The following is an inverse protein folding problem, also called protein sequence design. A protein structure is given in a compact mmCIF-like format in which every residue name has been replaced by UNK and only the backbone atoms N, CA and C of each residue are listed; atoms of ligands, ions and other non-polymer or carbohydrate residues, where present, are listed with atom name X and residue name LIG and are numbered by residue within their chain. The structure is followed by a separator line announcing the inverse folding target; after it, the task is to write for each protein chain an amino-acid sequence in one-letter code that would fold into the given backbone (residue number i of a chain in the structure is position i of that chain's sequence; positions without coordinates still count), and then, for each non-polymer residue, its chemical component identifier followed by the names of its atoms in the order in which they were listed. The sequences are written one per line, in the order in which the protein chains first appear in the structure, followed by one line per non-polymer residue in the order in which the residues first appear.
data_IF_180012362977
#
_entry.id   IF_180012362977
#
_cell.length_a   1.000
_cell.length_b   1.000
_cell.length_c   1.000
_cell.angle_alpha   90.00
_cell.angle_beta   90.00
_cell.angle_gamma   90.00
#
_symmetry.space_group_name_H-M   'P 1'
#
loop_
_entity.id
_entity.type
_entity.pdbx_description
1 polymer ?
#
# COMPACT_ATOMS: atom_id res chain seq x y z
N UNK A 1 -19.79 15.14 14.13
CA UNK A 1 -18.68 15.25 12.91
C UNK A 1 -17.42 14.29 13.36
N UNK A 2 -17.69 12.96 12.18
CA UNK A 2 -16.35 12.27 12.64
C UNK A 2 -15.18 12.84 11.64
N UNK A 3 -13.82 13.27 12.71
CA UNK A 3 -12.72 13.76 12.05
C UNK A 3 -12.07 12.41 11.65
N UNK A 4 -11.67 12.81 10.47
CA UNK A 4 -10.80 11.62 9.53
C UNK A 4 -9.38 11.77 10.53
N UNK A 5 -9.00 10.27 10.11
CA UNK A 5 -8.19 9.35 10.61
C UNK A 5 -6.83 9.69 9.69
N UNK A 6 -5.41 9.49 9.70
CA UNK A 6 -4.60 9.40 9.20
C UNK A 6 -4.22 7.89 9.83
N UNK A 7 -4.13 6.80 9.14
CA UNK A 7 -4.08 5.75 9.70
C UNK A 7 -2.53 4.93 8.82
N UNK A 8 -1.68 4.99 9.87
CA UNK A 8 -0.43 4.42 9.28
C UNK A 8 -0.09 3.11 9.42
N UNK A 9 0.55 2.74 8.01
CA UNK A 9 0.87 1.22 7.60
C UNK A 9 2.65 1.02 7.22
N UNK A 10 3.17 0.66 8.18
CA UNK A 10 4.93 0.35 7.96
C UNK A 10 5.55 -0.43 6.72
N UNK A 11 5.81 0.06 5.63
CA UNK A 11 6.20 -1.14 4.59
C UNK A 11 7.38 -1.15 4.49
N UNK A 12 7.83 -2.63 4.50
CA UNK A 12 8.83 -3.19 4.73
C UNK A 12 9.94 -3.61 6.15
N UNK A 13 11.02 -2.99 6.00
CA UNK A 13 11.71 -3.00 7.63
C UNK A 13 12.75 -3.87 7.61
N UNK A 14 12.62 -4.91 8.68
CA UNK A 14 13.20 -6.72 8.69
C UNK A 14 12.29 -7.20 8.33
N UNK A 15 11.37 -7.28 7.14
CA UNK A 15 10.00 -8.32 6.59
C UNK A 15 9.60 -7.81 5.20
N UNK A 16 9.51 -8.58 4.89
CA UNK A 16 8.96 -8.06 3.06
C UNK A 16 7.28 -8.10 3.82
N UNK A 17 6.82 -7.15 4.62
CA UNK A 17 5.73 -6.97 5.15
C UNK A 17 5.11 -6.01 4.77
N UNK A 18 3.53 -5.29 5.24
CA UNK A 18 2.40 -4.05 5.36
C UNK A 18 2.06 -4.50 6.52
N UNK A 19 2.50 -3.38 7.37
CA UNK A 19 2.10 -3.77 9.26
C UNK A 19 1.48 -2.57 9.70
N UNK A 20 0.13 -2.73 9.80
CA UNK A 20 -0.25 -3.73 9.63
C UNK A 20 -0.44 -4.28 8.28
N UNK A 21 -1.12 -5.63 8.07
CA UNK A 21 -1.28 -5.86 6.68
C UNK A 21 -2.91 -6.36 6.56
N UNK A 22 -4.03 -5.65 7.41
CA UNK A 22 -5.01 -5.59 7.25
C UNK A 22 -5.74 -3.66 8.01
N UNK A 23 -6.43 -3.55 7.23
CA UNK A 23 -6.86 -2.15 7.62
C UNK A 23 -8.47 -2.33 7.44
N UNK A 24 -9.16 -1.70 8.64
CA UNK A 24 -10.55 -1.13 8.18
C UNK A 24 -10.28 0.54 8.10
N UNK A 25 -10.83 1.30 7.57
CA UNK A 25 -10.98 2.64 7.12
C UNK A 25 -12.28 3.03 6.58
N UNK A 26 -12.86 4.25 6.96
CA UNK A 26 -13.93 5.29 6.56
C UNK A 26 -13.57 6.03 5.82
N UNK A 27 -14.78 6.38 4.37
CA UNK A 27 -14.62 7.56 3.61
C UNK A 27 -14.08 8.73 4.52
N UNK A 28 -12.56 9.12 3.88
CA UNK A 28 -12.12 10.46 4.22
C UNK A 28 -11.12 10.20 5.36
N UNK A 29 -10.74 9.14 5.57
CA UNK A 29 -9.58 8.42 6.40
C UNK A 29 -8.19 8.46 5.56
N UNK A 30 -7.36 8.25 6.10
CA UNK A 30 -5.58 8.65 5.08
C UNK A 30 -4.70 7.42 5.53
N UNK A 31 -4.93 6.04 4.52
CA UNK A 31 -3.88 5.17 4.81
C UNK A 31 -2.20 6.08 4.59
N UNK A 32 -1.50 6.42 5.13
CA UNK A 32 0.06 6.85 5.02
C UNK A 32 0.58 5.53 5.35
N UNK A 33 1.34 4.89 3.82
CA UNK A 33 2.32 3.96 4.12
C UNK A 33 3.71 4.86 4.52
N UNK A 34 4.18 3.78 4.98
CA UNK A 34 5.51 4.22 5.77
C UNK A 34 6.64 3.63 5.46
N UNK A 35 7.94 4.06 4.54
CA UNK A 35 8.60 2.97 3.95
C UNK A 35 9.91 3.06 4.90
N UNK A 36 10.05 2.12 5.61
CA UNK A 36 11.18 2.24 6.78
C UNK A 36 12.43 1.09 6.06
N UNK A 37 12.36 0.57 5.19
CA UNK A 37 13.90 0.03 4.60
C UNK A 37 14.28 -0.86 3.22
N UNK A 38 14.82 -0.54 2.47
CA UNK A 38 15.01 -0.45 1.08
C UNK A 38 14.11 -0.02 0.34
N UNK A 39 13.83 -0.60 -1.09
CA UNK A 39 12.82 -0.28 -2.01
C UNK A 39 11.68 -1.32 -1.65
N UNK A 40 10.45 -0.46 -1.59
CA UNK A 40 8.80 -1.35 -2.11
C UNK A 40 8.43 -0.13 -2.92
N UNK A 41 6.79 -1.09 -3.30
CA UNK A 41 5.84 -0.40 -3.53
C UNK A 41 4.58 -0.56 -2.67
N UNK A 42 3.65 0.28 -3.00
CA UNK A 42 2.15 -0.10 -2.88
C UNK A 42 1.76 0.25 -3.83
N UNK A 43 1.29 -0.79 -4.85
CA UNK A 43 0.65 -1.70 -6.06
C UNK A 43 -0.74 -1.77 -5.75
N UNK A 44 -1.81 -1.01 -6.20
CA UNK A 44 -3.26 -2.16 -6.11
C UNK A 44 -3.07 -3.11 -7.23
N UNK A 45 -4.07 -4.54 -7.14
CA UNK A 45 -4.39 -5.64 -7.10
C UNK A 45 -5.63 -5.99 -7.26
N UNK A 46 -6.29 -6.61 -8.55
CA UNK A 46 -7.72 -7.38 -8.21
C UNK A 46 -7.37 -8.46 -7.21
N UNK A 47 -8.46 -8.46 -6.70
CA UNK A 47 -8.92 -9.63 -5.31
C UNK A 47 -8.03 -10.76 -5.96
N UNK A 48 -8.88 -11.50 -7.25
CA UNK A 48 -8.42 -12.95 -7.56
C UNK A 48 -7.36 -12.58 -8.62
N UNK A 49 -6.57 -11.83 -8.57
CA UNK A 49 -5.32 -11.83 -9.34
C UNK A 49 -4.28 -11.16 -8.69
N UNK A 50 -3.70 -11.40 -7.02
CA UNK A 50 -3.19 -10.84 -6.04
C UNK A 50 -1.61 -11.07 -7.02
N UNK A 51 -0.63 -9.70 -6.92
CA UNK A 51 0.40 -9.62 -7.31
C UNK A 51 0.57 -9.23 -9.15
N UNK A 52 -0.84 -8.73 -9.51
CA UNK A 52 -0.62 -7.93 -11.10
C UNK A 52 -1.34 -6.70 -10.58
N UNK A 53 -0.42 -5.65 -11.24
CA UNK A 53 -1.68 -4.43 -11.15
C UNK A 53 -3.04 -4.53 -11.79
N UNK A 54 -3.83 -3.38 -10.86
CA UNK A 54 -5.58 -3.16 -11.12
C UNK A 54 -5.73 -2.74 -12.66
N UNK A 55 -4.65 -2.59 -12.99
CA UNK A 55 -4.71 -1.48 -14.55
C UNK A 55 -3.98 -2.22 -15.68
N UNK A 56 -3.25 -3.71 -15.44
CA UNK A 56 -2.55 -4.65 -16.56
C UNK A 56 -3.57 -4.43 -17.85
N UNK A 57 -4.41 -4.36 -17.84
CA UNK A 57 -5.78 -4.36 -19.16
C UNK A 57 -6.71 -3.28 -19.48
N UNK A 58 -6.29 -2.34 -18.67
CA UNK A 58 -7.15 -1.00 -18.85
C UNK A 58 -6.83 0.57 -18.79
N UNK A 59 -7.31 0.95 -19.63
CA UNK A 59 -6.84 2.60 -19.28
C UNK A 59 -7.72 3.28 -18.68
N UNK A 60 -8.53 2.51 -17.83
CA UNK A 60 -10.13 3.49 -17.05
C UNK A 60 -9.57 3.31 -16.02
N UNK A 61 -9.31 2.45 -15.20
CA UNK A 61 -9.01 2.06 -13.88
C UNK A 61 -8.06 2.99 -12.86
N UNK A 62 -7.70 3.79 -13.13
CA UNK A 62 -6.90 4.77 -11.93
C UNK A 62 -6.69 3.88 -10.57
N UNK A 63 -5.71 2.71 -10.62
CA UNK A 63 -5.03 2.60 -9.28
C UNK A 63 -4.13 2.84 -8.43
N UNK A 64 -4.01 2.61 -7.32
CA UNK A 64 -2.71 3.06 -6.60
C UNK A 64 -1.71 2.74 -6.87
N UNK A 65 -0.57 3.45 -7.23
CA UNK A 65 0.92 3.20 -7.86
C UNK A 65 1.30 3.90 -6.78
N UNK A 66 2.38 3.60 -6.19
CA UNK A 66 3.31 4.63 -5.38
C UNK A 66 4.45 4.80 -6.20
N UNK A 67 4.76 3.74 -7.48
CA UNK A 67 6.37 3.41 -7.70
C UNK A 67 7.37 3.15 -6.51
N UNK A 68 7.95 2.96 -6.84
CA UNK A 68 9.39 2.42 -5.89
C UNK A 68 9.84 3.83 -5.03
N UNK A 69 9.53 3.30 -3.87
CA UNK A 69 9.85 4.49 -2.81
C UNK A 69 10.98 3.91 -1.62
N UNK A 70 11.97 4.77 -2.14
CA UNK A 70 13.31 3.98 -1.19
C UNK A 70 13.82 4.38 0.29
N UNK A 71 13.85 3.91 1.28
CA UNK A 71 14.55 4.29 2.55
C UNK A 71 15.86 5.06 2.15
N UNK A 72 15.73 6.20 2.84
CA UNK A 72 16.90 7.23 2.53
C UNK A 72 17.99 6.93 3.99
N UNK A 73 18.62 5.77 4.54
CA UNK A 73 19.19 6.01 5.76
C UNK A 73 19.93 6.72 6.04
N UNK A 74 20.64 7.85 5.43
CA UNK A 74 21.88 8.57 5.38
C UNK A 74 21.05 9.77 5.60
N UNK A 75 20.00 10.30 5.48
CA UNK A 75 18.98 11.04 5.86
C UNK A 75 17.97 10.78 6.97
N UNK A 76 17.75 9.16 7.37
CA UNK A 76 16.92 9.03 8.13
C UNK A 76 15.38 9.26 8.31
N UNK A 77 14.96 9.95 6.74
CA UNK A 77 13.70 10.32 5.96
C UNK A 77 13.52 8.73 5.96
N UNK A 78 11.79 8.91 6.54
CA UNK A 78 11.08 7.83 6.02
C UNK A 78 10.11 8.32 4.82
N UNK A 79 10.61 7.82 3.79
CA UNK A 79 9.44 8.31 2.79
C UNK A 79 8.17 7.66 2.95
N UNK A 80 7.22 8.67 2.28
CA UNK A 80 5.63 8.14 2.36
C UNK A 80 5.07 8.63 1.57
N UNK A 81 3.53 7.58 1.51
CA UNK A 81 2.89 7.26 0.29
C UNK A 81 1.39 7.67 0.94
N UNK A 82 0.56 8.67 0.91
CA UNK A 82 -0.62 8.69 1.13
C UNK A 82 -1.91 8.63 0.50
N UNK A 83 -3.15 7.34 0.64
CA UNK A 83 -3.94 6.41 0.03
C UNK A 83 -5.06 7.18 0.75
N UNK A 84 -5.67 8.15 0.01
CA UNK A 84 -7.41 8.37 0.57
C UNK A 84 -8.13 7.68 0.45
N UNK A 85 -9.22 7.24 1.64
CA UNK A 85 -9.80 6.38 1.78
C UNK A 85 -10.94 7.32 1.01
N UNK A 86 -11.84 6.74 -0.34
CA UNK A 86 -12.90 7.24 -0.81
C UNK A 86 -14.25 6.67 -0.40
N UNK A 87 -14.68 5.40 0.02
CA UNK A 87 -15.58 4.70 -0.32
C UNK A 87 -15.20 3.45 1.03
N UNK A 88 -15.94 2.65 1.22
CA UNK A 88 -15.66 1.60 2.25
C UNK A 88 -15.42 -0.20 1.08
N UNK A 89 -15.56 0.29 -0.45
CA UNK A 89 -14.67 -0.79 -1.27
C UNK A 89 -13.56 -1.59 -0.63
N UNK A 90 -13.22 -2.81 -0.75
CA UNK A 90 -12.35 -3.40 -0.40
C UNK A 90 -10.75 -3.27 -1.60
N UNK A 91 -9.82 -2.83 -1.04
CA UNK A 91 -9.15 -2.56 -1.53
C UNK A 91 -7.80 -3.32 -1.66
N UNK A 92 -6.94 -4.04 -2.36
CA UNK A 92 -6.20 -5.37 -2.38
C UNK A 92 -4.68 -4.72 -2.75
N UNK A 93 -3.88 -4.75 -1.89
CA UNK A 93 -2.30 -3.69 -2.25
C UNK A 93 -1.43 -5.18 -1.81
N UNK A 94 -0.21 -4.77 -2.89
CA UNK A 94 0.84 -5.63 -3.01
C UNK A 94 2.30 -4.54 -3.11
N UNK A 95 3.21 -5.22 -2.86
CA UNK A 95 4.76 -4.94 -3.39
C UNK A 95 5.41 -5.64 -4.67
N UNK A 96 5.25 -4.74 -5.89
CA UNK A 96 6.06 -4.93 -7.13
C UNK A 96 7.12 -5.78 -7.21
N UNK A 97 8.13 -5.32 -6.12
CA UNK A 97 9.50 -5.56 -5.86
C UNK A 97 9.38 -7.03 -6.42
N UNK A 98 10.22 -7.61 -7.23
CA UNK A 98 10.78 -9.28 -7.74
C UNK A 98 9.57 -9.83 -7.26
N UNK A 99 10.03 -10.75 -5.97
CA UNK A 99 9.49 -12.01 -5.63
C UNK A 99 8.45 -11.80 -4.72
N UNK A 100 8.38 -10.67 -3.59
CA UNK A 100 7.89 -9.86 -2.36
C UNK A 100 6.49 -9.97 -2.48
N UNK A 101 5.69 -9.92 -3.64
CA UNK A 101 4.48 -10.10 -3.20
C UNK A 101 4.14 -12.07 -3.29
N UNK A 102 4.75 -12.70 -4.24
CA UNK A 102 4.60 -13.87 -4.17
C UNK A 102 5.16 -14.49 -2.87
N UNK A 103 6.01 -13.64 -1.88
CA UNK A 103 6.58 -14.12 -0.84
C UNK A 103 5.37 -13.70 0.70
N UNK A 104 4.59 -13.28 -0.21
CA UNK A 104 3.18 -12.66 1.01
C UNK A 104 3.38 -11.40 0.94
N UNK A 105 3.78 -10.40 0.56
CA UNK A 105 3.91 -9.32 0.61
C UNK A 105 3.01 -8.44 0.19
N UNK A 106 1.67 -8.99 0.60
CA UNK A 106 0.04 -8.61 0.14
C UNK A 106 -0.84 -7.70 1.56
N UNK A 107 -1.38 -6.82 1.25
CA UNK A 107 -2.14 -6.54 2.06
C UNK A 107 -3.32 -6.12 2.03
N UNK A 108 -4.86 -5.75 2.75
CA UNK A 108 -5.90 -5.31 2.13
C UNK A 108 -6.47 -4.32 2.83
N UNK A 109 -7.53 -3.17 2.46
CA UNK A 109 -8.34 -2.19 3.38
C UNK A 109 -9.59 -2.50 3.01
N UNK A 110 -10.17 -2.23 4.11
CA UNK A 110 -11.94 -2.60 4.33
C UNK A 110 -12.35 -4.38 3.22
N UNK A 111 -11.75 -5.42 3.85
CA UNK A 111 -11.85 -6.49 3.41
C UNK A 111 -12.71 -7.61 4.66
#
# INVERSE_FOLDING_TARGET
TTTSRLIPVLVGGNTLTFTPNSVTARPGDVIQFQFAARNHTVTESLQNSPCQPIDIDSTAVNGVHSGFIAFDAASGNIGTFDVPVKDTQPMFLYCAQASHCQSGMVMMING
#
